data_IF_194054669093
#
_entry.id   IF_194054669093
#
_cell.length_a   1.000
_cell.length_b   1.000
_cell.length_c   1.000
_cell.angle_alpha   90.00
_cell.angle_beta   90.00
_cell.angle_gamma   90.00
#
_symmetry.space_group_name_H-M   'P 1'
#
loop_
_entity.id
_entity.type
_entity.pdbx_description
1 polymer ?
#
# COMPACT_ATOMS: atom_id res chain seq x y z
N UNK A 1 -21.93 23.77 -6.53
CA UNK A 1 -23.45 23.29 -5.74
C UNK A 1 -22.82 21.78 -5.73
N UNK A 2 -22.51 21.23 -4.34
CA UNK A 2 -22.68 19.83 -3.91
C UNK A 2 -23.79 19.38 -4.00
N UNK A 3 -24.17 18.00 -3.94
CA UNK A 3 -25.04 17.58 -3.80
C UNK A 3 -25.41 17.03 -2.79
N UNK A 4 -26.78 16.92 -2.65
CA UNK A 4 -27.10 16.14 -0.74
C UNK A 4 -27.24 14.95 -0.85
N UNK A 5 -25.80 14.01 -0.78
CA UNK A 5 -25.77 12.68 -1.04
C UNK A 5 -24.82 11.86 -0.19
N UNK A 6 -23.76 13.08 -0.31
CA UNK A 6 -22.25 12.61 -0.30
C UNK A 6 -22.14 12.47 1.38
N UNK A 7 -22.58 13.08 1.74
CA UNK A 7 -22.48 13.71 3.76
C UNK A 7 -23.02 12.10 4.05
N UNK A 8 -24.26 11.50 3.52
CA UNK A 8 -24.44 10.54 4.29
C UNK A 8 -23.71 9.26 3.86
N UNK A 9 -22.74 8.83 2.72
CA UNK A 9 -22.11 7.98 2.51
C UNK A 9 -20.40 8.41 3.48
N UNK A 10 -20.00 9.58 3.32
CA UNK A 10 -19.10 10.06 4.04
C UNK A 10 -19.10 9.53 5.94
N UNK A 11 -20.57 9.75 6.49
CA UNK A 11 -21.02 9.90 7.54
C UNK A 11 -21.00 8.37 8.11
N UNK A 12 -21.56 7.56 7.01
CA UNK A 12 -21.69 5.56 7.50
C UNK A 12 -19.86 4.85 6.87
N UNK A 13 -19.33 5.45 6.17
CA UNK A 13 -17.54 5.04 6.42
C UNK A 13 -17.13 5.04 7.55
N UNK A 14 -17.45 6.70 8.19
CA UNK A 14 -16.27 7.28 9.54
C UNK A 14 -17.01 6.51 10.65
N UNK A 15 -18.75 6.41 10.39
CA UNK A 15 -19.18 5.30 11.64
C UNK A 15 -18.72 3.85 11.54
N UNK A 16 -18.52 3.31 10.78
CA UNK A 16 -17.56 1.83 10.17
C UNK A 16 -16.38 2.04 10.85
N UNK A 17 -15.90 3.32 10.28
CA UNK A 17 -14.29 2.84 10.36
C UNK A 17 -14.27 3.06 12.29
N UNK A 18 -14.76 4.16 12.92
CA UNK A 18 -14.77 3.97 14.16
C UNK A 18 -15.45 2.72 15.02
N UNK A 19 -16.19 2.08 14.77
CA UNK A 19 -16.74 1.46 15.29
C UNK A 19 -16.00 0.19 15.14
N UNK A 20 -15.41 -0.52 13.75
CA UNK A 20 -13.98 -1.37 14.04
C UNK A 20 -13.11 -1.09 14.86
N UNK A 21 -12.24 0.20 14.89
CA UNK A 21 -11.40 0.04 15.92
C UNK A 21 -11.88 0.20 16.88
N UNK A 22 -12.61 0.88 17.63
CA UNK A 22 -13.78 0.71 19.02
C UNK A 22 -13.91 -0.90 19.05
N UNK A 23 -13.99 -1.85 18.56
CA UNK A 23 -14.50 -3.12 18.52
C UNK A 23 -12.95 -3.88 18.56
N UNK A 24 -11.98 -3.54 17.73
CA UNK A 24 -10.74 -4.35 18.04
C UNK A 24 -10.21 -3.60 19.29
N UNK A 25 -10.08 -2.54 20.13
CA UNK A 25 -9.55 -2.04 21.22
C UNK A 25 -9.75 -3.02 21.62
N UNK A 26 -11.51 -3.12 22.26
CA UNK A 26 -12.23 -4.31 22.82
C UNK A 26 -12.17 -5.66 23.16
N UNK A 27 -11.80 -5.76 21.78
CA UNK A 27 -11.04 -7.06 21.79
C UNK A 27 -9.86 -7.90 22.34
N UNK A 28 -8.65 -6.62 21.87
CA UNK A 28 -7.38 -6.78 22.60
C UNK A 28 -7.46 -6.22 23.68
N UNK A 29 -7.99 -5.46 24.46
CA UNK A 29 -8.43 -5.63 25.98
C UNK A 29 -8.70 -6.57 26.54
N UNK A 30 -10.00 -7.76 25.66
CA UNK A 30 -10.47 -8.83 26.16
C UNK A 30 -9.62 -9.79 26.40
N UNK A 31 -8.62 -9.76 25.63
CA UNK A 31 -7.69 -11.14 25.24
C UNK A 31 -6.44 -10.31 26.16
N UNK A 32 -5.95 -9.38 26.59
CA UNK A 32 -4.99 -9.35 27.10
C UNK A 32 -5.41 -9.62 28.86
N UNK A 33 -6.47 -9.44 29.30
CA UNK A 33 -7.81 -9.34 30.32
C UNK A 33 -7.67 -11.42 30.94
N UNK A 34 -8.03 -12.25 29.72
CA UNK A 34 -7.96 -13.50 29.78
C UNK A 34 -6.37 -14.27 30.08
N UNK A 35 -6.37 -14.99 31.54
CA UNK A 35 -5.45 -15.77 31.34
C UNK A 35 -5.49 -17.11 30.42
N UNK A 36 -4.43 -17.01 29.75
CA UNK A 36 -4.27 -18.09 28.78
C UNK A 36 -4.18 -19.23 29.12
N UNK A 37 -4.67 -20.40 28.47
CA UNK A 37 -5.24 -21.65 28.95
C UNK A 37 -3.53 -22.25 29.66
N UNK A 38 -3.61 -22.22 30.99
CA UNK A 38 -2.18 -23.02 31.99
C UNK A 38 -2.02 -24.09 31.14
N UNK A 39 -0.36 -23.84 30.52
CA UNK A 39 0.60 -24.69 29.75
C UNK A 39 1.09 -25.77 30.65
N UNK A 40 0.27 -27.00 31.10
CA UNK A 40 1.08 -28.04 31.74
C UNK A 40 2.47 -28.68 31.21
N UNK A 41 3.13 -28.10 33.10
CA UNK A 41 4.69 -28.31 33.17
C UNK A 41 5.24 -29.79 32.35
N UNK A 42 4.59 -30.56 31.67
CA UNK A 42 4.61 -32.14 31.25
C UNK A 42 4.92 -31.94 29.66
N UNK A 43 4.77 -31.06 29.03
CA UNK A 43 4.64 -31.54 27.60
C UNK A 43 6.34 -30.66 27.10
N UNK A 44 7.23 -31.60 27.27
CA UNK A 44 8.22 -31.33 26.33
C UNK A 44 8.57 -30.69 24.53
N UNK A 45 7.18 -30.87 24.10
CA UNK A 45 7.06 -30.80 22.56
C UNK A 45 6.21 -29.46 22.83
N UNK A 46 5.74 -29.11 24.03
CA UNK A 46 4.76 -27.18 23.41
C UNK A 46 6.10 -26.50 23.63
N UNK A 47 7.31 -26.53 23.35
CA UNK A 47 8.22 -25.50 23.98
C UNK A 47 9.32 -25.20 22.96
N UNK A 48 8.49 -25.62 21.56
CA UNK A 48 9.51 -24.86 20.54
C UNK A 48 8.50 -23.45 20.07
N UNK A 49 8.50 -22.51 20.98
CA UNK A 49 8.39 -20.76 20.08
C UNK A 49 8.31 -21.41 18.77
N UNK A 50 7.09 -21.38 18.45
CA UNK A 50 7.30 -21.19 16.74
C UNK A 50 7.99 -20.00 16.48
N UNK A 51 8.89 -19.47 15.77
CA UNK A 51 10.24 -18.66 15.54
C UNK A 51 9.34 -17.21 15.29
N UNK A 52 8.57 -16.20 16.05
CA UNK A 52 7.66 -15.24 15.76
C UNK A 52 8.19 -14.47 14.26
N UNK A 53 7.23 -14.65 13.44
CA UNK A 53 7.47 -14.44 11.96
C UNK A 53 8.50 -13.16 12.24
N UNK A 54 9.99 -12.93 11.76
CA UNK A 54 11.25 -11.75 12.20
C UNK A 54 9.79 -10.35 11.37
N UNK A 55 9.82 -9.51 11.80
CA UNK A 55 8.79 -8.50 11.18
C UNK A 55 9.84 -7.82 10.79
N UNK A 56 10.24 -7.62 9.11
CA UNK A 56 11.43 -6.99 8.36
C UNK A 56 10.27 -5.35 8.39
N UNK A 57 11.00 -4.42 9.20
CA UNK A 57 10.26 -3.33 9.47
C UNK A 57 9.99 -2.32 8.30
N UNK A 58 11.23 -2.72 7.13
CA UNK A 58 10.86 -2.39 5.86
C UNK A 58 9.48 -2.97 5.09
N UNK A 59 9.67 -3.79 4.84
CA UNK A 59 8.14 -4.97 4.76
C UNK A 59 6.88 -4.05 5.50
N UNK A 60 6.55 -3.87 6.77
CA UNK A 60 5.60 -3.50 7.10
C UNK A 60 5.85 -1.99 6.35
N UNK A 61 6.61 -1.32 6.41
CA UNK A 61 6.93 -0.15 5.68
C UNK A 61 6.01 -0.54 4.52
N UNK A 62 6.48 -0.60 3.82
CA UNK A 62 5.73 -0.88 2.32
C UNK A 62 4.50 -1.23 2.32
N UNK A 63 4.27 -2.27 3.10
CA UNK A 63 2.76 -2.60 3.65
C UNK A 63 1.94 -1.81 3.92
N UNK A 64 2.18 -0.55 4.37
CA UNK A 64 1.30 0.61 4.70
C UNK A 64 1.32 1.73 3.47
N UNK A 65 2.27 1.56 3.06
CA UNK A 65 2.50 2.71 1.69
C UNK A 65 1.65 1.96 0.55
N UNK A 66 1.41 0.53 0.77
CA UNK A 66 0.26 -0.06 -0.45
C UNK A 66 -1.03 0.40 0.11
N UNK A 67 -1.21 0.44 1.76
CA UNK A 67 -2.69 0.27 1.84
C UNK A 67 -3.10 1.60 1.65
N UNK A 68 -1.99 2.68 2.29
CA UNK A 68 -2.54 4.00 2.17
C UNK A 68 -2.87 4.51 0.65
N UNK A 69 -2.03 4.08 -0.64
CA UNK A 69 -2.07 4.11 -1.69
C UNK A 69 -3.48 3.54 -2.46
N UNK A 70 -4.36 2.19 -1.69
CA UNK A 70 -5.37 1.82 -2.57
C UNK A 70 -6.46 2.91 -1.75
N UNK A 71 -6.29 3.41 -0.73
CA UNK A 71 -7.47 4.50 -0.19
C UNK A 71 -7.30 5.89 -0.83
N UNK A 72 -5.95 6.51 -1.13
CA UNK A 72 -6.06 7.94 -1.42
C UNK A 72 -5.23 8.04 -2.87
N UNK A 73 -5.55 8.89 -4.02
CA UNK A 73 -4.71 9.64 -5.34
C UNK A 73 -3.98 10.32 -4.40
N UNK A 74 -3.94 10.59 -3.63
CA UNK A 74 -2.62 11.65 -2.64
C UNK A 74 -1.67 10.94 -1.95
N UNK A 75 -2.16 9.61 -1.54
CA UNK A 75 -0.82 8.86 -1.10
C UNK A 75 -0.49 7.95 -2.24
N UNK A 76 -0.74 7.72 -3.84
CA UNK A 76 -0.37 7.29 -4.38
C UNK A 76 0.56 8.47 -5.34
N UNK A 77 0.47 9.15 -5.29
CA UNK A 77 1.04 10.57 -5.93
C UNK A 77 2.57 10.81 -5.27
N UNK A 78 2.52 11.09 -3.15
CA UNK A 78 3.34 11.42 -2.30
C UNK A 78 4.10 10.23 -1.68
N UNK A 79 3.70 9.16 -1.83
CA UNK A 79 4.25 7.84 -1.41
C UNK A 79 4.28 6.93 -2.70
N UNK A 80 3.56 6.46 -2.82
CA UNK A 80 3.66 4.71 -4.03
C UNK A 80 4.52 5.23 -5.25
N UNK A 81 4.30 6.45 -5.44
CA UNK A 81 4.88 6.72 -6.99
C UNK A 81 6.41 7.52 -6.59
N UNK A 82 6.82 7.92 -5.48
CA UNK A 82 8.41 8.14 -5.41
C UNK A 82 9.19 6.57 -5.25
N UNK A 83 8.63 5.49 -5.01
CA UNK A 83 8.98 4.02 -5.08
C UNK A 83 8.77 3.70 -6.12
N UNK A 84 7.74 4.04 -6.93
CA UNK A 84 7.72 3.63 -8.07
C UNK A 84 9.01 4.14 -9.26
N UNK A 85 8.79 5.21 -8.99
CA UNK A 85 9.82 5.68 -9.93
C UNK A 85 11.76 5.54 -9.51
N UNK A 86 11.97 5.31 -8.41
CA UNK A 86 13.13 4.91 -8.13
C UNK A 86 13.21 3.24 -8.53
N UNK A 87 12.52 2.54 -8.55
CA UNK A 87 12.52 1.33 -9.17
C UNK A 87 12.67 0.91 -10.87
N UNK A 88 11.72 1.98 -11.35
CA UNK A 88 11.46 2.08 -12.56
C UNK A 88 13.19 3.11 -13.47
N UNK A 89 13.50 3.83 -12.87
CA UNK A 89 14.86 4.32 -13.23
C UNK A 89 16.15 3.44 -13.21
N UNK A 90 15.96 2.58 -11.59
CA UNK A 90 17.08 1.54 -11.37
C UNK A 90 17.02 0.53 -13.04
N UNK A 91 15.82 -0.39 -12.68
CA UNK A 91 15.67 -1.05 -13.81
C UNK A 91 15.80 -0.51 -15.50
N UNK A 92 15.45 0.61 -15.61
CA UNK A 92 15.88 1.10 -17.18
C UNK A 92 17.00 1.50 -17.03
N UNK A 93 17.78 1.87 -16.31
CA UNK A 93 19.21 2.38 -16.52
C UNK A 93 20.04 0.80 -16.11
N UNK A 94 19.74 -0.09 -15.66
CA UNK A 94 20.76 -1.34 -15.32
C UNK A 94 20.11 -2.09 -16.58
N UNK A 95 19.11 -2.70 -16.81
CA UNK A 95 18.73 -3.63 -18.41
C UNK A 95 18.67 -3.18 -19.76
N UNK A 96 18.26 -1.69 -20.19
CA UNK A 96 18.01 -1.02 -20.89
C UNK A 96 19.16 0.03 -21.23
N UNK A 97 19.83 0.77 -20.49
CA UNK A 97 20.37 1.43 -20.48
C UNK A 97 19.82 3.26 -20.63
N UNK A 98 18.44 3.07 -20.31
CA UNK A 98 17.80 4.07 -20.68
C UNK A 98 17.44 4.82 -19.41
N UNK A 99 17.34 6.55 -19.42
CA UNK A 99 17.02 7.21 -18.86
C UNK A 99 15.61 7.84 -18.80
N UNK A 100 15.09 7.80 -17.19
CA UNK A 100 13.70 7.81 -17.22
C UNK A 100 13.63 9.40 -17.31
N UNK A 101 14.25 10.39 -16.86
CA UNK A 101 13.70 11.98 -17.09
C UNK A 101 13.92 12.37 -18.67
N UNK A 102 15.56 12.24 -19.61
CA UNK A 102 16.08 12.17 -20.65
C UNK A 102 15.63 11.60 -21.70
N UNK A 103 15.50 10.03 -21.47
CA UNK A 103 14.69 8.86 -22.03
C UNK A 103 13.08 9.21 -22.52
N UNK A 104 12.32 10.23 -22.20
CA UNK A 104 10.71 9.98 -22.09
C UNK A 104 10.18 8.77 -23.08
N UNK A 105 10.41 8.99 -24.23
CA UNK A 105 9.60 8.39 -25.66
C UNK A 105 9.86 6.73 -25.39
N UNK A 106 11.40 6.68 -25.14
CA UNK A 106 11.95 4.89 -25.39
C UNK A 106 11.58 4.87 -23.94
N UNK A 107 11.67 5.16 -22.34
CA UNK A 107 11.10 4.78 -21.37
C UNK A 107 9.22 4.49 -21.30
N UNK A 108 9.01 5.64 -22.30
CA UNK A 108 7.55 5.35 -22.41
C UNK A 108 6.86 3.81 -22.85
N UNK A 109 7.71 3.56 -24.28
CA UNK A 109 8.02 2.18 -24.72
C UNK A 109 8.11 1.07 -23.79
N UNK A 110 9.35 1.12 -22.89
CA UNK A 110 9.68 0.12 -22.26
C UNK A 110 8.92 0.15 -21.16
N UNK A 111 7.99 0.82 -20.37
CA UNK A 111 7.13 0.77 -19.53
C UNK A 111 6.24 0.15 -19.25
N UNK A 112 5.70 0.78 -20.57
CA UNK A 112 4.30 1.11 -21.43
C UNK A 112 3.42 2.06 -20.25
N UNK A 113 1.72 1.91 -21.42
CA UNK A 113 1.18 3.12 -20.81
C UNK A 113 0.49 3.64 -19.36
N UNK A 114 0.10 2.71 -18.92
CA UNK A 114 0.01 2.23 -17.43
C UNK A 114 0.37 3.04 -16.14
N UNK A 115 2.25 2.36 -16.37
CA UNK A 115 2.76 2.49 -15.53
C UNK A 115 3.96 4.15 -15.98
N UNK A 116 4.00 4.28 -17.03
CA UNK A 116 4.19 5.64 -17.52
C UNK A 116 3.05 7.00 -17.11
N UNK A 117 2.32 6.44 -17.21
CA UNK A 117 1.14 7.53 -16.52
C UNK A 117 1.78 7.88 -15.42
N UNK A 118 2.01 6.98 -14.29
CA UNK A 118 2.17 7.40 -13.17
C UNK A 118 3.74 7.55 -12.69
N UNK A 119 4.81 7.10 -13.45
CA UNK A 119 6.04 7.52 -13.53
C UNK A 119 6.50 8.90 -13.83
N UNK A 120 5.81 8.99 -14.86
CA UNK A 120 6.04 10.33 -15.87
C UNK A 120 6.75 11.56 -14.93
N UNK A 121 7.76 12.98 -15.41
CA UNK A 121 8.08 13.39 -14.61
C UNK A 121 7.19 14.27 -14.60
N UNK A 122 6.56 14.99 -15.31
CA UNK A 122 5.49 15.76 -15.50
C UNK A 122 3.62 15.69 -14.80
N UNK A 123 3.77 14.40 -14.36
CA UNK A 123 2.61 13.98 -13.67
C UNK A 123 1.96 14.92 -12.37
N UNK A 124 0.84 15.58 -12.95
CA UNK A 124 0.07 16.52 -12.53
C UNK A 124 -0.06 16.07 -10.84
N UNK A 125 -0.21 17.10 -9.86
CA UNK A 125 -0.56 16.34 -8.47
C UNK A 125 -2.06 16.73 -8.22
N UNK A 126 -2.66 15.64 -7.85
CA UNK A 126 -4.08 15.56 -7.36
C UNK A 126 -4.65 16.69 -6.93
N UNK A 127 -5.76 17.28 -7.57
CA UNK A 127 -6.44 18.40 -7.01
C UNK A 127 -7.24 17.71 -6.18
N UNK A 128 -7.75 17.29 -5.94
CA UNK A 128 -8.81 16.18 -4.72
C UNK A 128 -8.02 14.96 -4.10
N UNK A 129 -7.50 15.46 -2.62
CA UNK A 129 -7.18 14.89 -1.48
C UNK A 129 -7.49 13.79 -1.55
N UNK A 130 -9.24 13.51 -1.26
CA UNK A 130 -9.64 12.10 -1.55
C UNK A 130 -10.49 11.51 -2.44
N UNK A 131 -9.52 11.78 -3.66
CA UNK A 131 -9.90 11.01 -4.98
C UNK A 131 -9.30 9.54 -4.53
N UNK A 132 -10.22 8.36 -4.95
CA UNK A 132 -10.02 7.19 -4.63
C UNK A 132 -8.21 6.66 -5.45
N UNK A 133 -7.79 6.02 -4.77
CA UNK A 133 -6.16 5.49 -5.20
C UNK A 133 -6.11 4.90 -5.86
N UNK A 134 -5.17 3.55 -6.16
CA UNK A 134 -5.09 3.02 -7.02
C UNK A 134 -6.14 1.27 -6.52
N UNK A 135 -7.10 1.28 -7.21
CA UNK A 135 -7.60 -0.42 -7.20
C UNK A 135 -6.71 -1.92 -6.92
N UNK A 136 -6.71 -2.88 -6.42
CA UNK A 136 -5.82 -3.71 -6.05
C UNK A 136 -5.37 -4.75 -8.04
N UNK A 137 -6.24 -4.40 -8.57
CA UNK A 137 -5.87 -5.12 -10.06
C UNK A 137 -5.39 -4.04 -10.45
N UNK A 138 -5.35 -2.79 -10.47
CA UNK A 138 -4.61 -1.74 -11.18
C UNK A 138 -3.25 -1.81 -10.67
N UNK A 139 -3.11 -1.99 -9.15
CA UNK A 139 -1.28 -1.71 -8.60
C UNK A 139 -0.83 -3.24 -9.29
N UNK A 140 -1.93 -4.42 -9.20
CA UNK A 140 -0.60 -5.61 -9.48
C UNK A 140 -0.23 -5.39 -11.22
N UNK A 141 -1.45 -5.20 -11.81
CA UNK A 141 -0.76 -4.93 -13.46
C UNK A 141 0.20 -3.54 -13.39
N UNK A 142 0.55 -2.85 -12.20
CA UNK A 142 1.39 -1.71 -12.11
C UNK A 142 3.02 -2.54 -11.89
N UNK A 143 2.53 -3.25 -10.49
CA UNK A 143 3.74 -3.77 -10.33
C UNK A 143 4.42 -5.44 -11.62
N UNK A 144 3.38 -5.88 -12.49
CA UNK A 144 3.47 -6.91 -13.56
C UNK A 144 4.34 -5.90 -14.40
N UNK A 145 4.02 -4.35 -14.91
CA UNK A 145 4.88 -3.92 -15.84
C UNK A 145 6.17 -3.42 -15.58
N UNK A 146 6.39 -3.40 -14.21
CA UNK A 146 7.49 -2.98 -13.81
C UNK A 146 8.48 -4.16 -13.61
N UNK A 147 7.68 -5.08 -13.67
CA UNK A 147 8.40 -6.60 -13.51
C UNK A 147 9.16 -6.85 -14.85
N UNK A 148 8.45 -6.84 -15.89
CA UNK A 148 8.79 -6.69 -17.52
C UNK A 148 9.94 -6.02 -17.77
N UNK A 149 9.95 -4.90 -17.16
CA UNK A 149 11.31 -3.51 -17.52
C UNK A 149 12.29 -4.38 -17.97
#
# INVERSE_FOLDING_TARGET
>A
MLRPGDHELALDAWVLAFGAVGLATLVDATRSALPGPDRSPLDPSASTPEPAPLQVPELARVERIVALAQESAFDVHYRLRPLLREIAEHRLSTRRGIDLDTGADEAREALGESLWELVRPERERPSYHFASGLSLPELRATVEALEAV
#
